data_IF_747863220454
#
_entry.id   IF_747863220454
#
_cell.length_a   1.000
_cell.length_b   1.000
_cell.length_c   1.000
_cell.angle_alpha   90.00
_cell.angle_beta   90.00
_cell.angle_gamma   90.00
#
_symmetry.space_group_name_H-M   'P 1'
#
loop_
_entity.id
_entity.type
_entity.pdbx_description
1 polymer ?
#
# COMPACT_ATOMS: atom_id res chain seq x y z
N UNK A 1 -6.78 11.74 -16.24
CA UNK A 1 -5.18 11.15 -15.90
C UNK A 1 -5.81 10.70 -14.51
N UNK A 2 -4.91 9.45 -13.80
CA UNK A 2 -4.88 9.06 -12.64
C UNK A 2 -4.28 10.07 -12.04
N UNK A 3 -4.27 10.04 -10.36
CA UNK A 3 -3.90 10.90 -9.47
C UNK A 3 -2.70 10.13 -8.81
N UNK A 4 -1.67 10.63 -9.62
CA UNK A 4 -0.17 10.42 -8.23
C UNK A 4 -0.23 10.79 -6.87
N UNK A 5 -0.42 9.99 -6.20
CA UNK A 5 0.66 11.02 -4.77
C UNK A 5 1.48 11.26 -4.14
N UNK A 6 2.69 10.99 -4.85
CA UNK A 6 3.51 11.96 -4.66
C UNK A 6 3.90 13.33 -5.23
N UNK A 7 2.30 13.83 -5.83
CA UNK A 7 1.72 15.30 -6.06
C UNK A 7 1.38 16.06 -5.30
N UNK A 8 0.98 14.88 -4.24
CA UNK A 8 -0.03 15.49 -3.32
C UNK A 8 0.68 16.57 -2.03
N UNK A 9 0.16 17.05 -1.21
CA UNK A 9 1.00 17.79 0.06
C UNK A 9 0.31 17.25 1.14
N UNK A 10 0.63 16.22 1.70
CA UNK A 10 0.71 15.46 3.29
C UNK A 10 1.92 15.72 3.72
N UNK A 11 1.94 16.48 4.99
CA UNK A 11 3.45 16.44 5.81
C UNK A 11 3.55 15.41 6.25
N UNK A 12 2.77 14.53 7.00
CA UNK A 12 2.77 12.98 7.65
C UNK A 12 3.14 11.99 6.33
N UNK A 13 2.60 12.29 5.57
CA UNK A 13 3.55 10.82 4.19
C UNK A 13 4.49 12.01 3.31
N UNK A 14 4.85 12.73 2.97
CA UNK A 14 6.22 13.45 2.45
C UNK A 14 7.25 12.59 2.43
N UNK A 15 7.77 12.05 3.60
CA UNK A 15 8.50 11.40 3.52
C UNK A 15 8.69 10.46 3.42
N UNK A 16 7.44 9.58 3.05
CA UNK A 16 7.37 8.52 2.41
C UNK A 16 7.25 9.15 0.32
N UNK A 17 6.67 9.72 0.22
CA UNK A 17 6.77 10.25 -1.16
C UNK A 17 7.74 10.26 -2.12
N UNK A 18 8.63 11.01 -1.16
CA UNK A 18 9.91 11.12 -1.90
C UNK A 18 10.78 9.83 -2.10
N UNK A 19 10.50 9.28 -0.66
CA UNK A 19 11.79 8.25 -0.81
C UNK A 19 10.94 7.20 -1.68
N UNK A 20 9.50 6.89 -2.23
CA UNK A 20 8.65 5.99 -3.37
C UNK A 20 9.39 6.43 -4.66
N UNK A 21 10.20 7.53 -4.89
CA UNK A 21 10.45 7.54 -6.28
C UNK A 21 12.14 6.74 -6.39
N UNK A 22 12.74 6.20 -5.46
CA UNK A 22 13.92 5.95 -5.35
C UNK A 22 13.88 3.90 -4.84
N UNK A 23 12.57 3.91 -3.67
CA UNK A 23 12.75 2.74 -3.21
C UNK A 23 11.24 2.17 -2.81
N UNK A 24 11.02 0.43 -2.84
CA UNK A 24 9.87 0.51 -2.90
C UNK A 24 9.73 0.67 -1.48
N UNK A 25 7.81 0.40 -1.48
CA UNK A 25 7.08 0.93 -0.15
C UNK A 25 7.65 -0.30 1.15
N UNK A 26 7.90 -0.08 2.28
CA UNK A 26 8.14 -0.79 2.96
C UNK A 26 6.86 -1.23 3.98
N UNK A 27 6.31 -2.27 4.61
CA UNK A 27 5.04 -2.64 5.02
C UNK A 27 4.28 -1.63 6.17
N UNK A 28 5.12 -0.57 6.86
CA UNK A 28 5.05 0.57 8.02
C UNK A 28 4.34 1.82 6.53
N UNK A 29 5.47 1.81 5.47
CA UNK A 29 4.76 2.77 4.47
C UNK A 29 3.18 2.75 3.88
N UNK A 30 3.00 1.25 3.40
CA UNK A 30 1.89 1.19 2.67
C UNK A 30 0.81 1.07 4.19
N UNK A 31 1.06 0.72 5.35
CA UNK A 31 -0.10 1.07 6.17
C UNK A 31 -0.06 2.76 6.47
N UNK A 32 0.67 3.69 6.59
CA UNK A 32 0.67 4.48 6.98
C UNK A 32 -0.23 5.52 5.82
N UNK A 33 -0.13 5.00 4.45
CA UNK A 33 -0.83 5.68 3.36
C UNK A 33 -1.76 4.90 3.92
N UNK A 34 -2.76 3.97 3.54
CA UNK A 34 -3.71 3.46 3.71
C UNK A 34 -4.81 3.98 5.22
N UNK A 35 -3.78 4.01 6.09
CA UNK A 35 -4.82 4.62 7.28
C UNK A 35 -5.63 6.25 6.79
N UNK A 36 -4.74 6.92 5.92
CA UNK A 36 -5.38 8.01 5.43
C UNK A 36 -5.77 8.32 4.12
N UNK A 37 -6.31 6.72 3.56
CA UNK A 37 -7.29 6.74 2.40
C UNK A 37 -8.17 7.50 2.09
N UNK A 38 -8.52 7.90 3.32
CA UNK A 38 -10.30 8.91 3.00
C UNK A 38 -9.81 10.09 2.40
N UNK A 39 -8.59 10.46 3.18
CA UNK A 39 -8.32 12.31 2.91
C UNK A 39 -6.90 12.24 1.51
N UNK A 40 -6.99 10.66 0.92
CA UNK A 40 -5.83 11.03 -0.08
C UNK A 40 -6.98 10.98 -1.66
N UNK A 41 -6.47 11.57 -2.96
CA UNK A 41 -7.44 11.24 -3.88
C UNK A 41 -7.11 9.74 -3.92
N UNK A 42 -8.48 9.06 -4.72
CA UNK A 42 -8.15 8.01 -5.20
C UNK A 42 -8.39 8.29 -6.72
N UNK A 43 -7.67 7.17 -7.39
CA UNK A 43 -7.52 7.15 -8.88
C UNK A 43 -8.76 6.51 -9.61
N UNK A 44 -9.52 6.88 -10.33
CA UNK A 44 -10.99 6.39 -10.71
C UNK A 44 -10.53 5.52 -12.55
N UNK A 45 -9.06 5.92 -12.97
CA UNK A 45 -9.32 5.54 -14.43
C UNK A 45 -7.93 4.79 -14.82
N UNK A 46 -7.15 3.80 -15.31
CA UNK A 46 -6.04 3.30 -15.51
C UNK A 46 -4.86 4.17 -15.44
N UNK A 47 -3.90 3.37 -15.02
CA UNK A 47 -2.41 3.91 -15.53
C UNK A 47 -2.36 3.69 -16.77
N UNK A 48 -1.73 4.68 -17.42
CA UNK A 48 -1.19 4.48 -18.77
C UNK A 48 -0.08 4.00 -18.90
N UNK A 49 0.86 3.68 -19.77
CA UNK A 49 1.84 2.88 -19.70
C UNK A 49 2.88 3.50 -20.91
N UNK A 50 4.05 4.23 -20.18
CA UNK A 50 4.60 4.39 -19.26
C UNK A 50 4.45 5.24 -17.98
N UNK A 51 4.12 4.91 -16.98
CA UNK A 51 3.90 6.08 -16.37
C UNK A 51 4.55 5.73 -14.60
N UNK A 52 4.99 6.47 -14.19
CA UNK A 52 5.88 6.03 -12.83
C UNK A 52 4.31 6.96 -11.45
N UNK A 53 5.28 6.33 -10.27
CA UNK A 53 4.68 6.81 -8.98
C UNK A 53 3.49 6.01 -7.91
N UNK A 54 2.64 6.36 -7.53
CA UNK A 54 2.08 6.28 -6.56
C UNK A 54 1.02 6.26 -6.38
N UNK A 55 -0.31 5.14 -6.33
CA UNK A 55 -1.92 5.43 -7.00
C UNK A 55 -2.52 4.77 -5.91
N UNK A 56 -3.44 5.52 -5.15
CA UNK A 56 -4.48 4.86 -4.78
C UNK A 56 -5.91 4.59 -5.17
N UNK A 57 -6.15 3.42 -5.19
CA UNK A 57 -7.78 3.41 -5.90
C UNK A 57 -8.50 2.51 -4.85
N UNK A 58 -10.07 2.39 -5.20
CA UNK A 58 -10.61 2.65 -4.28
C UNK A 58 -11.77 1.13 -5.08
N UNK A 59 -11.29 0.19 -5.55
CA UNK A 59 -11.97 -0.39 -6.88
C UNK A 59 -11.00 -1.91 -6.71
N UNK A 60 -11.90 -3.21 -7.33
CA UNK A 60 -11.18 -4.64 -7.60
C UNK A 60 -10.15 -4.38 -8.79
N UNK A 61 -9.12 -5.21 -8.10
CA UNK A 61 -7.92 -4.97 -8.60
C UNK A 61 -8.13 -5.20 -10.30
N UNK A 62 -8.80 -6.19 -10.74
CA UNK A 62 -8.91 -6.78 -11.87
C UNK A 62 -9.72 -5.66 -13.31
N UNK A 63 -10.68 -4.52 -12.30
CA UNK A 63 -11.18 -4.27 -13.14
C UNK A 63 -10.61 -2.64 -14.12
N UNK A 64 -9.18 -2.27 -13.43
CA UNK A 64 -8.64 -0.52 -13.44
C UNK A 64 -7.23 -0.79 -14.03
N UNK A 65 -6.17 -2.13 -13.19
CA UNK A 65 -5.03 -2.29 -13.36
C UNK A 65 -4.53 -3.12 -13.98
N UNK A 66 -5.14 -4.08 -14.99
CA UNK A 66 -4.62 -5.03 -15.56
C UNK A 66 -4.36 -4.36 -17.48
N UNK A 67 -4.72 -3.57 -17.83
CA UNK A 67 -4.48 -2.94 -19.07
C UNK A 67 -2.91 -3.34 -20.11
N UNK A 68 -1.81 -3.44 -18.88
CA UNK A 68 -1.03 -3.81 -19.18
C UNK A 68 -0.50 -5.56 -19.53
N UNK A 69 -0.09 -6.27 -20.63
CA UNK A 69 0.41 -7.45 -20.26
C UNK A 69 1.96 -7.24 -19.86
N UNK A 70 1.54 -8.32 -18.46
CA UNK A 70 2.99 -7.98 -17.81
C UNK A 70 3.63 -9.96 -18.13
N UNK A 71 5.13 -10.09 -18.36
CA UNK A 71 5.91 -11.29 -18.27
C UNK A 71 6.16 -11.76 -17.12
N UNK A 72 5.52 -11.09 -16.28
CA UNK A 72 5.82 -12.36 -14.80
C UNK A 72 5.48 -11.44 -13.77
N UNK A 73 4.62 -12.57 -12.82
CA UNK A 73 3.30 -11.92 -11.60
C UNK A 73 3.77 -12.97 -10.53
N UNK A 74 4.17 -12.29 -9.77
CA UNK A 74 4.28 -12.86 -8.28
C UNK A 74 3.45 -12.72 -6.90
N UNK A 75 2.86 -13.30 -6.24
CA UNK A 75 1.94 -13.25 -5.49
C UNK A 75 3.20 -13.14 -4.49
N UNK A 76 3.03 -12.03 -3.24
CA UNK A 76 3.78 -12.48 -2.11
C UNK A 76 3.10 -11.30 -0.48
N UNK A 77 3.29 -11.64 0.69
CA UNK A 77 2.92 -11.73 1.84
C UNK A 77 3.75 -11.23 2.24
N UNK A 78 3.88 -9.73 3.18
CA UNK A 78 4.02 -9.24 4.58
C UNK A 78 3.05 -10.24 5.66
N UNK A 79 3.78 -10.47 6.59
CA UNK A 79 3.55 -11.24 7.85
C UNK A 79 3.94 -10.53 9.01
N UNK A 80 3.23 -9.58 10.13
CA UNK A 80 3.50 -8.91 10.93
C UNK A 80 2.48 -8.31 11.38
N UNK A 81 1.90 -7.31 12.01
CA UNK A 81 1.01 -6.67 12.99
C UNK A 81 -0.18 -7.14 11.74
N UNK A 82 -0.29 -6.63 10.97
CA UNK A 82 -1.18 -7.00 10.56
C UNK A 82 -0.91 -7.86 8.52
N UNK A 83 -1.90 -8.61 8.22
CA UNK A 83 -1.40 -8.92 7.00
C UNK A 83 -1.40 -8.06 5.48
N UNK A 84 -0.24 -8.00 4.94
CA UNK A 84 -0.47 -6.81 3.64
C UNK A 84 0.06 -7.88 2.69
N UNK A 85 -0.73 -8.26 1.33
CA UNK A 85 -0.72 -8.82 0.12
C UNK A 85 -0.54 -8.43 -0.32
N UNK A 86 0.46 -8.64 -1.57
CA UNK A 86 0.94 -8.02 -2.77
C UNK A 86 0.97 -8.61 -4.11
N UNK A 87 1.13 -7.75 -5.48
CA UNK A 87 1.27 -9.01 -6.16
C UNK A 87 2.53 -8.02 -6.88
N UNK A 88 3.60 -8.58 -7.34
CA UNK A 88 4.85 -7.78 -7.88
C UNK A 88 4.65 -8.30 -9.44
N UNK A 89 4.31 -7.48 -10.26
CA UNK A 89 4.16 -7.74 -11.80
C UNK A 89 5.58 -6.84 -12.80
N UNK A 90 6.13 -7.64 -13.79
CA UNK A 90 7.21 -6.99 -14.11
C UNK A 90 7.02 -6.99 -15.88
N UNK A 91 7.56 -6.19 -16.41
CA UNK A 91 7.53 -6.19 -18.12
C UNK A 91 9.10 -5.69 -18.29
N UNK A 92 9.71 -6.43 -19.48
CA UNK A 92 11.28 -6.41 -19.78
C UNK A 92 11.15 -5.71 -20.77
N UNK A 93 11.25 -4.26 -20.61
CA UNK A 93 11.39 -3.24 -21.85
C UNK A 93 12.76 -3.30 -22.83
N UNK A 94 12.59 -3.19 -23.69
CA UNK A 94 13.57 -3.31 -24.96
C UNK A 94 14.77 -2.23 -24.57
N UNK A 95 15.91 -3.48 -24.90
CA UNK A 95 17.16 -2.83 -24.30
C UNK A 95 17.46 -1.51 -25.04
N UNK A 96 18.11 -0.41 -24.46
CA UNK A 96 18.24 0.81 -25.05
C UNK A 96 19.52 0.85 -25.28
N UNK A 97 20.53 0.27 -25.00
CA UNK A 97 22.27 0.04 -25.02
C UNK A 97 22.42 -1.83 -24.64
N UNK A 98 23.46 -2.07 -25.62
CA UNK A 98 23.85 -3.41 -25.99
C UNK A 98 24.61 -3.69 -23.42
N UNK A 99 23.98 -4.58 -23.24
CA UNK A 99 24.11 -4.93 -21.57
C UNK A 99 23.35 -4.07 -20.65
N UNK A 100 22.61 -3.07 -21.26
CA UNK A 100 21.30 -2.68 -20.09
C UNK A 100 19.76 -2.79 -20.34
N UNK A 101 19.46 -4.19 -19.39
CA UNK A 101 18.27 -4.08 -19.41
C UNK A 101 17.06 -3.17 -18.76
N UNK A 102 15.83 -2.84 -19.17
CA UNK A 102 15.07 -1.84 -18.67
C UNK A 102 13.75 -2.65 -18.30
N UNK A 103 13.54 -2.79 -16.70
CA UNK A 103 12.22 -3.03 -16.09
C UNK A 103 11.56 -2.01 -15.84
N UNK A 104 10.39 -2.61 -16.11
CA UNK A 104 8.80 -1.72 -15.66
C UNK A 104 8.09 -2.93 -14.41
N UNK A 105 8.37 -2.36 -13.58
CA UNK A 105 7.79 -3.19 -12.34
C UNK A 105 6.48 -2.55 -11.70
N UNK A 106 5.56 -2.99 -11.26
CA UNK A 106 4.26 -3.06 -10.47
C UNK A 106 4.24 -3.65 -9.24
N UNK A 107 3.98 -2.86 -8.38
CA UNK A 107 3.34 -3.31 -6.95
C UNK A 107 2.01 -3.09 -6.60
N UNK A 108 1.28 -3.85 -6.28
CA UNK A 108 0.09 -3.55 -6.20
C UNK A 108 -0.37 -4.44 -5.09
N UNK A 109 -0.73 -3.37 -3.45
CA UNK A 109 -0.59 -4.17 -2.02
C UNK A 109 -2.09 -3.99 -1.90
N UNK A 110 -2.59 -4.74 -1.08
CA UNK A 110 -3.74 -5.12 -0.41
C UNK A 110 -3.68 -5.52 1.45
N UNK A 111 -4.56 -4.92 2.20
CA UNK A 111 -4.37 -5.43 2.97
C UNK A 111 -5.70 -5.36 3.33
N UNK A 112 -6.90 -6.35 3.04
CA UNK A 112 -8.14 -6.05 3.16
C UNK A 112 -8.54 -6.44 4.95
N UNK A 113 -8.36 -6.96 5.56
CA UNK A 113 -8.47 -6.53 6.84
C UNK A 113 -8.86 -5.41 7.59
N UNK A 114 -7.95 -4.43 7.45
CA UNK A 114 -7.63 -2.72 7.52
C UNK A 114 -8.30 -1.99 7.11
N UNK A 115 -8.36 -2.09 5.28
CA UNK A 115 -8.54 -0.84 4.56
C UNK A 115 -9.47 -1.52 3.93
N UNK A 116 -10.14 -2.93 3.55
CA UNK A 116 -11.16 -3.11 2.60
C UNK A 116 -10.82 -3.49 1.08
N UNK A 117 -11.50 -2.76 0.44
CA UNK A 117 -11.09 -2.20 -0.86
C UNK A 117 -10.46 -1.94 -1.35
N UNK A 118 -9.59 -1.03 -0.30
CA UNK A 118 -8.45 0.13 -1.30
C UNK A 118 -7.34 -0.52 -1.52
N UNK A 119 -6.64 0.02 -2.68
CA UNK A 119 -5.49 -0.79 -3.09
C UNK A 119 -4.45 0.23 -3.41
N UNK A 120 -3.40 0.17 -2.81
CA UNK A 120 -2.28 1.21 -3.15
C UNK A 120 -1.23 0.60 -4.26
N UNK A 121 -1.23 1.47 -5.83
CA UNK A 121 -0.34 0.82 -6.53
C UNK A 121 0.95 1.64 -6.76
N UNK A 122 1.72 0.95 -6.57
CA UNK A 122 3.55 1.57 -6.78
C UNK A 122 3.59 1.03 -8.26
N UNK A 123 4.34 1.98 -9.39
CA UNK A 123 4.77 1.75 -10.86
C UNK A 123 6.30 2.54 -10.57
N UNK A 124 7.23 1.65 -11.15
CA UNK A 124 8.73 2.08 -11.40
C UNK A 124 9.38 1.44 -12.20
N UNK A 125 10.14 1.96 -12.93
CA UNK A 125 11.22 1.93 -14.11
C UNK A 125 12.28 1.56 -13.41
N UNK A 126 12.85 0.67 -13.73
CA UNK A 126 14.33 0.90 -12.80
C UNK A 126 15.10 0.26 -14.13
N UNK A 127 17.09 0.16 -14.18
CA UNK A 127 17.93 -0.58 -15.27
C UNK A 127 18.38 -1.21 -14.25
N UNK A 128 18.94 -2.65 -15.18
CA UNK A 128 19.59 -3.78 -14.44
C UNK A 128 21.00 -4.05 -15.38
N UNK A 129 22.29 -3.67 -14.68
CA UNK A 129 23.28 -3.95 -15.23
C UNK A 129 23.25 -5.49 -15.14
N UNK A 130 23.78 -6.25 -16.13
CA UNK A 130 23.68 -7.63 -16.51
C UNK A 130 24.13 -8.54 -14.86
N UNK A 131 25.00 -8.11 -14.16
CA UNK A 131 25.92 -8.45 -13.08
C UNK A 131 24.76 -8.37 -11.57
N UNK A 132 23.71 -7.69 -11.60
CA UNK A 132 23.47 -7.31 -10.42
C UNK A 132 21.87 -7.89 -10.52
N UNK A 133 21.84 -8.94 -10.21
CA UNK A 133 21.15 -10.29 -10.62
C UNK A 133 20.48 -10.75 -8.93
N UNK A 134 20.16 -9.76 -7.65
CA UNK A 134 19.88 -10.19 -6.55
C UNK A 134 19.71 -9.09 -5.80
N UNK A 135 18.26 -8.96 -5.69
CA UNK A 135 17.35 -7.44 -4.61
C UNK A 135 16.57 -8.08 -3.93
N UNK A 136 16.39 -8.31 -2.47
CA UNK A 136 16.09 -8.53 -1.54
C UNK A 136 14.44 -8.26 -1.68
N UNK A 137 13.76 -8.81 -2.49
CA UNK A 137 12.35 -9.32 -2.23
C UNK A 137 11.52 -9.77 -1.46
N UNK A 138 11.42 -8.85 -0.11
CA UNK A 138 11.34 -8.40 0.96
C UNK A 138 9.29 -8.91 1.79
N UNK A 139 9.01 -10.02 0.92
CA UNK A 139 7.97 -10.50 0.99
C UNK A 139 7.63 -12.20 0.87
N UNK A 140 7.23 -12.96 1.47
CA UNK A 140 7.38 -14.58 1.31
C UNK A 140 6.37 -15.47 -0.14
N UNK A 141 7.23 -15.50 -0.51
CA UNK A 141 6.35 -16.01 -1.73
C UNK A 141 5.21 -16.89 -1.49
N UNK A 142 3.93 -16.82 -1.93
CA UNK A 142 2.83 -17.70 -1.93
C UNK A 142 2.92 -18.20 -3.15
N UNK A 143 3.47 -19.52 -3.40
CA UNK A 143 3.11 -20.54 -4.65
C UNK A 143 1.44 -20.86 -4.71
N UNK A 144 1.37 -19.80 -6.28
CA UNK A 144 -0.10 -20.48 -6.11
C UNK A 144 -0.31 -21.91 -6.66
N UNK A 145 0.12 -23.20 -5.88
CA UNK A 145 0.29 -24.32 -6.22
C UNK A 145 -1.33 -24.69 -6.19
N UNK A 146 -2.06 -24.70 -7.83
CA UNK A 146 -3.00 -25.54 -8.04
C UNK A 146 -2.53 -26.69 -8.28
N UNK A 147 -2.84 -27.74 -7.12
CA UNK A 147 -2.27 -29.18 -7.67
C UNK A 147 -2.64 -29.81 -5.78
N UNK A 148 -4.03 -30.42 -6.22
CA UNK A 148 -4.52 -31.44 -5.20
C UNK A 148 -3.59 -32.45 -6.05
N UNK A 149 -3.36 -33.46 -5.07
CA UNK A 149 -3.20 -34.42 -4.60
C UNK A 149 -2.55 -34.99 -2.97
N UNK A 150 -3.28 -35.91 -2.48
CA UNK A 150 -3.29 -36.30 -0.97
C UNK A 150 -1.96 -37.45 -0.69
N UNK A 151 -1.31 -37.29 0.43
CA UNK A 151 -0.37 -37.80 0.70
C UNK A 151 -0.03 -37.48 1.99
N UNK A 152 -1.27 -38.56 2.66
CA UNK A 152 -1.01 -39.33 4.14
C UNK A 152 0.59 -39.61 4.66
N UNK A 153 0.96 -39.21 5.33
CA UNK A 153 2.42 -39.73 6.06
C UNK A 153 1.84 -39.80 7.24
N UNK A 154 1.67 -40.64 8.19
CA UNK A 154 1.29 -40.89 9.50
C UNK A 154 2.91 -41.50 10.31
N UNK A 155 2.74 -41.44 11.47
CA UNK A 155 4.42 -42.15 11.99
C UNK A 155 5.43 -40.73 11.99
N UNK A 156 6.03 -41.07 13.96
CA UNK A 156 6.08 -42.02 15.08
C UNK A 156 6.34 -41.07 16.23
N UNK A 157 5.62 -41.21 17.31
CA UNK A 157 6.13 -41.10 18.32
C UNK A 157 7.56 -41.11 18.72
N UNK A 158 8.26 -40.16 19.40
CA UNK A 158 9.41 -40.45 20.60
C UNK A 158 9.31 -39.31 21.57
N UNK A 159 8.76 -40.28 22.78
CA UNK A 159 8.70 -39.40 23.92
C UNK A 159 10.57 -38.97 24.89
N UNK A 160 10.85 -38.09 25.48
CA UNK A 160 10.46 -37.87 26.76
C UNK A 160 11.33 -37.11 27.24
N UNK A 161 11.11 -36.25 28.81
CA UNK A 161 11.17 -35.77 29.70
C UNK A 161 13.05 -34.92 29.59
N UNK A 162 13.05 -33.83 30.79
CA UNK A 162 12.28 -33.39 31.86
C UNK A 162 13.18 -31.87 32.39
N UNK A 163 12.05 -30.86 32.88
CA UNK A 163 12.13 -30.44 34.06
C UNK A 163 13.25 -29.26 34.41
N UNK A 164 12.40 -28.96 35.26
CA UNK A 164 13.12 -28.08 36.44
C UNK A 164 13.16 -26.13 36.09
N UNK A 165 12.72 -25.46 36.12
CA UNK A 165 12.24 -24.84 37.51
C UNK A 165 13.38 -23.72 37.82
N UNK A 166 12.87 -22.80 37.95
CA UNK A 166 13.54 -21.38 38.98
C UNK A 166 13.33 -19.80 38.84
N UNK A 167 12.83 -19.18 38.99
CA UNK A 167 13.62 -17.62 39.01
C UNK A 167 12.52 -16.74 38.90
N UNK A 168 11.90 -16.20 40.21
CA UNK A 168 11.21 -15.35 40.14
C UNK A 168 11.75 -14.11 40.55
N UNK A 169 11.30 -12.55 41.10
CA UNK A 169 12.15 -11.59 41.13
C UNK A 169 12.35 -10.38 40.74
N UNK A 170 12.62 -9.27 40.70
CA UNK A 170 12.01 -8.80 41.76
C UNK A 170 11.66 -7.01 40.79
N UNK A 171 10.24 -6.48 41.58
CA UNK A 171 10.09 -4.97 41.94
C UNK A 171 11.36 -4.17 41.53
N UNK A 172 10.28 -2.55 41.45
CA UNK A 172 10.67 -1.47 41.62
C UNK A 172 10.86 -0.58 40.15
N UNK A 173 10.18 0.74 39.71
CA UNK A 173 8.78 1.61 40.81
C UNK A 173 9.60 2.77 40.23
N UNK A 174 8.59 3.61 39.63
CA UNK A 174 8.71 5.53 39.69
C UNK A 174 9.47 6.26 38.92
N UNK A 175 8.81 7.09 38.40
CA UNK A 175 9.17 8.35 38.46
C UNK A 175 8.39 8.94 37.85
N UNK A 176 7.56 9.95 38.55
CA UNK A 176 6.42 11.03 38.02
C UNK A 176 7.42 12.54 37.51
N UNK A 177 7.34 13.13 36.63
CA UNK A 177 6.89 14.24 36.43
C UNK A 177 6.39 14.74 35.20
N UNK A 178 5.23 15.32 34.82
CA UNK A 178 3.98 16.38 35.64
C UNK A 178 4.79 17.95 34.96
N UNK A 179 3.69 18.70 34.88
CA UNK A 179 3.96 20.32 34.47
C UNK A 179 4.62 20.63 33.70
N UNK A 180 4.24 22.10 33.32
CA UNK A 180 2.80 22.54 33.01
C UNK A 180 2.97 23.35 31.89
N UNK A 181 2.00 23.43 31.16
CA UNK A 181 0.86 25.15 31.44
C UNK A 181 1.22 25.99 30.09
N UNK A 182 -0.12 26.31 29.51
CA UNK A 182 0.09 27.63 28.43
C UNK A 182 -0.98 27.33 28.11
N UNK A 183 -2.27 28.08 28.78
CA UNK A 183 -3.77 28.55 28.04
C UNK A 183 -2.57 30.31 27.85
N UNK A 184 -3.81 30.18 26.28
CA UNK A 184 -3.65 31.55 25.85
C UNK A 184 -5.02 31.44 25.04
N UNK A 185 -6.01 32.35 25.01
CA UNK A 185 -7.74 32.82 24.31
C UNK A 185 -7.31 33.82 24.05
N UNK A 186 -7.65 33.77 22.56
CA UNK A 186 -7.89 35.32 21.41
C UNK A 186 -8.72 35.17 20.79
N UNK A 187 -10.44 34.68 20.91
CA UNK A 187 -11.39 35.64 20.80
C UNK A 187 -11.63 36.66 19.56
N UNK A 188 -12.82 36.74 18.96
CA UNK A 188 -13.29 37.67 18.26
C UNK A 188 -12.86 37.71 16.86
N UNK A 189 -13.60 37.84 15.60
CA UNK A 189 -14.79 38.04 15.64
C UNK A 189 -14.93 37.63 13.89
N UNK A 190 -16.40 37.68 13.44
CA UNK A 190 -17.35 38.55 13.36
C UNK A 190 -17.33 38.66 11.55
N UNK A 191 -18.52 37.95 10.83
CA UNK A 191 -18.70 38.01 9.63
C UNK A 191 -19.53 37.15 8.57
N UNK A 192 -20.56 37.28 9.12
CA UNK A 192 -21.91 37.01 8.23
C UNK A 192 -21.91 37.77 7.01
N UNK A 193 -21.99 36.52 5.43
CA UNK A 193 -22.69 37.75 4.58
C UNK A 193 -22.76 37.01 3.13
N UNK A 194 -23.81 36.55 2.91
CA UNK A 194 -24.45 35.71 1.88
C UNK A 194 -24.67 34.84 1.56
N UNK A 195 -25.90 34.08 1.52
CA UNK A 195 -27.20 33.02 0.73
C UNK A 195 -27.05 33.54 -0.36
N UNK A 196 -26.38 33.05 -1.36
CA UNK A 196 -26.86 33.60 -2.70
C UNK A 196 -27.97 32.80 -3.26
N UNK A 197 -29.13 31.58 -3.07
CA UNK A 197 -29.87 31.46 -3.42
C UNK A 197 -30.20 31.90 -5.01
N UNK A 198 -29.49 31.02 -5.73
CA UNK A 198 -30.14 31.24 -7.03
C UNK A 198 -30.69 30.01 -7.09
N UNK A 199 -31.96 30.08 -6.88
CA UNK A 199 -33.69 29.01 -7.57
C UNK A 199 -33.68 29.05 -8.60
N UNK A 200 -34.61 28.52 -9.14
CA UNK A 200 -35.50 28.03 -10.47
C UNK A 200 -34.84 26.92 -11.52
N UNK A 201 -34.92 25.90 -11.14
CA UNK A 201 -36.06 25.09 -12.43
C UNK A 201 -35.39 23.89 -13.19
N UNK A 202 -35.75 22.66 -12.94
CA UNK A 202 -35.93 21.45 -13.71
C UNK A 202 -36.89 21.81 -14.47
N UNK A 203 -36.57 21.65 -16.39
CA UNK A 203 -37.36 21.19 -16.76
C UNK A 203 -37.49 19.62 -16.59
N UNK A 204 -38.71 19.17 -16.11
CA UNK A 204 -39.68 17.80 -16.23
C UNK A 204 -39.78 17.96 -17.64
N UNK A 205 -39.19 17.36 -18.57
CA UNK A 205 -39.82 17.03 -19.77
C UNK A 205 -40.34 14.97 -19.70
N UNK A 206 -41.81 15.31 -19.62
CA UNK A 206 -42.34 13.84 -19.88
C UNK A 206 -42.46 13.90 -20.86
N UNK A 207 -42.24 12.55 -21.77
CA UNK A 207 -43.02 12.41 -22.98
C UNK A 207 -42.65 10.99 -23.22
N UNK A 208 -42.91 9.85 -22.79
CA UNK A 208 -44.51 8.65 -23.53
C UNK A 208 -43.85 8.75 -25.14
N UNK A 209 -43.25 7.54 -25.32
CA UNK A 209 -43.93 7.02 -26.24
C UNK A 209 -43.06 5.22 -26.08
#
# INVERSE_FOLDING_TARGET
MANNLQNEIDPDLEGIFVRSEFEWLNQGDVHNILAKREDLPTSTVPIQFPEHGLFLFNIDEQLVLDTIQWDMTKSKVWHGQYIIRYKVNQCFLVAIDEGVSTTYERRAYKCEDLYGSYRLVHYRTYFMSGNDSEDENSGDDTEDSHGENMGENETSDDDDSSDESGGDDDSSDDDDSDESGGDDDSDESGGDDDIEANGDALPLANGFC
#
